data_IF_250450122316
#
_entry.id   IF_250450122316
#
_cell.length_a   1.000
_cell.length_b   1.000
_cell.length_c   1.000
_cell.angle_alpha   90.00
_cell.angle_beta   90.00
_cell.angle_gamma   90.00
#
_symmetry.space_group_name_H-M   'P 1'
#
loop_
_entity.id
_entity.type
_entity.pdbx_description
1 polymer ?
#
# COMPACT_ATOMS: atom_id res chain seq x y z
N UNK A 1 -12.35 29.59 21.57
CA UNK A 1 -11.20 28.38 22.30
C UNK A 1 -9.67 29.50 22.18
N UNK A 2 -9.07 29.48 23.10
CA UNK A 2 -7.94 30.11 22.92
C UNK A 2 -6.93 30.14 21.87
N UNK A 3 -6.53 30.68 21.24
CA UNK A 3 -5.74 30.63 20.39
C UNK A 3 -4.47 30.82 20.84
N UNK A 4 -3.48 30.01 20.58
CA UNK A 4 -2.24 30.25 21.14
C UNK A 4 -0.76 30.40 19.77
N UNK A 5 -0.65 32.00 19.71
CA UNK A 5 -0.32 32.14 18.47
C UNK A 5 1.37 31.91 18.82
N UNK A 6 1.88 30.73 18.59
CA UNK A 6 3.14 30.52 18.68
C UNK A 6 4.03 31.31 17.30
N UNK A 7 4.91 32.10 17.66
CA UNK A 7 5.49 32.50 16.01
C UNK A 7 6.74 31.87 16.24
N UNK A 8 7.04 31.16 15.02
CA UNK A 8 7.89 30.12 14.80
C UNK A 8 9.71 30.73 14.65
N UNK A 9 9.36 32.08 14.41
CA UNK A 9 10.47 32.93 14.17
C UNK A 9 11.20 33.55 15.86
N UNK A 10 10.09 33.82 16.63
CA UNK A 10 10.93 33.79 18.11
C UNK A 10 11.20 32.59 18.54
N UNK A 11 10.77 31.53 18.39
CA UNK A 11 11.21 30.37 19.08
C UNK A 11 12.78 29.92 18.41
N UNK A 12 12.84 30.53 17.23
CA UNK A 12 14.23 30.04 16.11
C UNK A 12 15.35 30.78 16.82
N UNK A 13 14.82 32.15 16.93
CA UNK A 13 15.68 33.23 17.36
C UNK A 13 15.99 32.73 19.57
N UNK A 14 14.79 32.33 20.09
CA UNK A 14 15.34 32.13 21.27
C UNK A 14 16.50 30.91 21.33
N UNK A 15 16.04 29.78 20.49
CA UNK A 15 16.85 28.54 20.40
C UNK A 15 18.34 29.15 19.78
N UNK A 16 18.50 30.19 18.95
CA UNK A 16 20.05 30.62 18.68
C UNK A 16 20.41 31.44 20.09
N UNK A 17 19.99 32.30 20.76
CA UNK A 17 20.47 32.78 21.61
C UNK A 17 20.70 32.08 23.10
N UNK A 18 20.21 30.89 23.08
CA UNK A 18 20.30 29.60 24.00
C UNK A 18 21.41 29.19 23.63
N UNK A 19 21.81 28.87 22.22
CA UNK A 19 22.97 28.13 21.73
C UNK A 19 24.08 28.92 21.71
N UNK A 20 24.32 30.34 21.98
CA UNK A 20 25.45 31.41 22.16
C UNK A 20 25.70 30.93 23.65
N UNK A 21 24.90 30.92 24.12
CA UNK A 21 24.93 31.07 25.86
C UNK A 21 25.75 30.08 26.01
N UNK A 22 25.19 28.63 25.72
CA UNK A 22 25.44 27.38 26.27
C UNK A 22 27.13 27.62 25.31
N UNK A 23 27.60 27.97 24.31
CA UNK A 23 29.14 27.92 23.68
C UNK A 23 29.62 28.69 24.35
N UNK A 24 29.18 29.82 25.26
CA UNK A 24 29.92 30.72 26.22
C UNK A 24 30.07 30.28 27.48
N UNK A 25 29.36 29.84 28.13
CA UNK A 25 29.52 28.55 29.34
C UNK A 25 30.44 27.64 29.24
N UNK A 26 30.29 26.95 27.87
CA UNK A 26 31.63 26.13 27.70
C UNK A 26 32.85 26.27 27.51
N UNK A 27 32.80 27.71 26.64
CA UNK A 27 34.41 28.06 26.67
C UNK A 27 34.61 28.78 28.42
N UNK A 28 33.69 29.18 28.79
CA UNK A 28 34.36 29.36 30.15
C UNK A 28 34.75 28.42 31.13
N UNK A 29 33.72 27.38 31.27
CA UNK A 29 34.20 26.20 31.86
C UNK A 29 35.51 25.40 31.59
N UNK A 30 35.43 25.52 30.17
CA UNK A 30 37.09 25.50 29.64
C UNK A 30 37.97 25.99 30.08
N UNK A 31 37.64 27.20 30.16
CA UNK A 31 39.09 27.73 30.67
C UNK A 31 39.50 27.76 31.56
N UNK A 32 38.61 27.42 32.95
CA UNK A 32 38.60 27.40 34.21
C UNK A 32 38.87 25.89 34.61
N UNK A 33 39.20 25.00 33.97
CA UNK A 33 39.49 23.14 33.97
C UNK A 33 40.78 23.03 34.59
N UNK A 34 41.77 23.99 33.44
CA UNK A 34 43.09 23.54 34.16
C UNK A 34 43.71 24.48 35.54
N UNK A 35 43.27 25.45 36.01
CA UNK A 35 43.88 26.49 37.19
C UNK A 35 42.67 25.54 38.61
N UNK A 36 41.54 24.39 38.41
CA UNK A 36 40.95 24.23 39.36
C UNK A 36 40.76 22.85 39.75
N UNK A 37 41.44 22.32 38.33
CA UNK A 37 41.60 20.46 38.72
C UNK A 37 43.00 19.97 38.74
N UNK A 38 43.79 20.85 39.22
CA UNK A 38 45.21 20.74 39.52
C UNK A 38 45.75 21.51 40.19
N UNK A 39 45.23 21.46 41.20
CA UNK A 39 46.11 22.73 42.40
C UNK A 39 47.06 21.99 43.04
N UNK A 40 48.31 23.11 43.18
CA UNK A 40 49.51 22.74 43.47
C UNK A 40 49.34 22.79 45.06
N UNK A 41 50.47 22.00 45.54
CA UNK A 41 50.04 21.92 47.41
C UNK A 41 50.78 23.43 47.17
N UNK A 42 50.23 24.42 48.49
CA UNK A 42 51.11 25.86 48.84
C UNK A 42 52.30 25.48 49.83
N UNK A 43 52.71 23.95 50.49
CA UNK A 43 53.86 23.88 50.92
C UNK A 43 54.04 22.25 50.86
N UNK A 44 55.09 22.46 51.16
CA UNK A 44 55.67 20.46 50.87
C UNK A 44 55.53 19.87 52.34
N UNK A 45 54.16 19.66 52.75
CA UNK A 45 53.31 18.86 54.09
C UNK A 45 52.24 18.48 53.69
N UNK A 46 51.90 17.50 54.09
CA UNK A 46 51.02 16.79 53.93
C UNK A 46 49.10 17.12 54.37
N UNK A 47 48.99 18.41 55.05
CA UNK A 47 47.89 18.96 54.83
C UNK A 47 47.67 20.11 53.93
N UNK A 48 49.17 20.27 53.44
CA UNK A 48 48.94 21.31 52.40
C UNK A 48 48.79 20.49 50.77
N UNK A 49 49.06 18.90 50.96
CA UNK A 49 48.60 18.24 49.73
C UNK A 49 47.36 17.65 49.90
N UNK A 50 46.97 17.43 50.84
CA UNK A 50 45.45 16.88 51.27
C UNK A 50 44.33 18.13 50.89
N UNK A 51 44.81 19.14 51.10
CA UNK A 51 43.94 20.26 50.88
C UNK A 51 43.56 20.53 48.87
N UNK A 52 44.91 20.27 48.68
CA UNK A 52 45.04 20.55 46.96
C UNK A 52 44.32 19.59 46.08
N UNK A 53 44.53 18.50 46.93
CA UNK A 53 43.69 17.15 46.32
C UNK A 53 42.21 17.04 46.53
N UNK A 54 41.97 17.73 47.43
CA UNK A 54 40.24 17.74 47.35
C UNK A 54 39.54 18.82 46.86
N UNK A 55 40.85 20.52 46.62
CA UNK A 55 39.92 21.32 45.82
C UNK A 55 40.30 20.71 44.56
N UNK A 56 41.15 20.13 43.97
CA UNK A 56 41.41 19.36 42.70
C UNK A 56 39.97 18.51 42.06
N UNK A 57 39.59 17.60 43.21
CA UNK A 57 38.86 16.52 43.11
C UNK A 57 37.50 17.42 43.00
N UNK A 58 37.03 18.56 43.92
CA UNK A 58 36.04 19.34 43.91
C UNK A 58 35.68 19.95 42.20
N UNK A 59 36.70 20.88 41.74
CA UNK A 59 37.16 20.87 40.33
C UNK A 59 36.85 20.38 39.22
N UNK A 60 37.34 18.70 39.64
CA UNK A 60 36.93 17.52 38.52
C UNK A 60 35.51 16.93 38.96
N UNK A 61 35.11 17.65 40.09
CA UNK A 61 33.22 16.74 40.12
C UNK A 61 32.27 17.88 39.56
N UNK A 62 32.74 18.84 39.56
CA UNK A 62 32.07 20.35 38.73
C UNK A 62 32.50 19.88 37.11
N UNK A 63 33.60 20.30 36.97
CA UNK A 63 33.44 19.68 35.49
C UNK A 63 32.81 18.47 34.68
N UNK A 64 32.72 17.80 35.37
CA UNK A 64 31.80 16.30 35.17
C UNK A 64 30.17 17.32 35.16
N UNK A 65 30.04 17.46 36.48
CA UNK A 65 28.36 18.34 36.11
C UNK A 65 28.62 19.35 34.87
N UNK A 66 29.54 20.15 34.60
CA UNK A 66 29.68 20.66 33.48
C UNK A 66 28.85 20.27 32.32
N UNK A 67 29.60 19.07 32.10
CA UNK A 67 29.47 18.02 30.68
C UNK A 67 28.20 18.06 30.24
N UNK A 68 27.66 17.15 32.08
CA UNK A 68 26.22 16.96 31.90
C UNK A 68 24.82 17.82 31.52
N UNK A 69 25.54 19.07 31.90
CA UNK A 69 24.47 20.63 31.54
C UNK A 69 24.44 20.82 30.08
N UNK A 70 26.20 20.81 29.61
CA UNK A 70 26.03 21.14 28.03
C UNK A 70 25.75 20.05 26.89
N UNK A 71 25.42 18.82 27.19
CA UNK A 71 25.24 17.68 26.92
C UNK A 71 23.42 17.80 26.55
N UNK A 72 22.60 18.36 28.16
CA UNK A 72 21.39 18.70 28.41
C UNK A 72 21.07 19.76 27.38
N UNK A 73 21.98 21.01 27.52
CA UNK A 73 21.50 22.48 26.52
C UNK A 73 21.43 22.13 24.93
N UNK A 74 22.49 21.31 24.66
CA UNK A 74 22.67 21.36 23.32
C UNK A 74 21.26 19.90 22.92
N UNK A 75 20.52 19.30 23.75
CA UNK A 75 19.78 18.44 23.28
C UNK A 75 17.83 19.36 23.41
N UNK A 76 17.99 20.10 24.77
CA UNK A 76 17.07 21.28 24.85
C UNK A 76 16.82 22.22 23.83
N UNK A 77 18.27 22.45 23.13
CA UNK A 77 18.05 23.64 21.80
C UNK A 77 18.02 23.26 20.61
N UNK A 78 17.94 21.69 20.36
CA UNK A 78 17.70 21.05 19.27
C UNK A 78 16.28 20.60 19.19
N UNK A 79 15.60 20.23 20.92
CA UNK A 79 14.50 20.06 21.01
C UNK A 79 13.23 21.17 20.30
N UNK A 80 13.67 22.48 20.77
CA UNK A 80 12.98 24.08 20.64
C UNK A 80 13.22 24.41 19.02
N UNK A 81 14.49 23.75 18.15
CA UNK A 81 14.32 24.12 17.11
C UNK A 81 13.37 23.31 16.31
N UNK A 82 13.35 21.71 16.28
CA UNK A 82 12.99 21.15 15.91
C UNK A 82 11.29 21.33 16.16
N UNK A 83 11.05 22.03 17.29
CA UNK A 83 9.72 22.71 17.72
C UNK A 83 8.69 23.81 16.67
N UNK A 84 9.91 24.57 16.83
CA UNK A 84 9.45 26.03 15.62
C UNK A 84 9.73 25.49 14.20
N UNK A 85 10.57 24.58 13.83
CA UNK A 85 10.22 23.76 12.18
C UNK A 85 8.62 22.97 12.33
N UNK A 86 8.28 22.50 13.27
CA UNK A 86 6.41 21.92 13.31
C UNK A 86 5.76 22.91 13.35
N UNK A 87 6.11 23.73 14.13
CA UNK A 87 4.87 24.80 14.04
C UNK A 87 5.11 25.91 12.65
N UNK A 88 6.05 25.96 12.14
CA UNK A 88 6.11 27.24 10.82
C UNK A 88 5.02 25.74 9.87
N UNK A 89 5.65 24.54 9.57
CA UNK A 89 5.20 23.58 8.86
C UNK A 89 3.13 23.95 8.72
N UNK A 90 2.89 23.64 10.30
CA UNK A 90 1.71 23.99 10.89
C UNK A 90 0.63 25.02 10.13
N UNK A 91 1.44 26.17 10.36
CA UNK A 91 1.05 27.01 9.68
C UNK A 91 0.94 27.53 8.47
N UNK A 92 1.97 26.72 7.65
CA UNK A 92 1.95 26.86 6.08
C UNK A 92 0.59 26.42 5.59
N UNK A 93 0.53 24.87 6.24
CA UNK A 93 -0.10 23.99 5.52
C UNK A 93 -2.23 24.45 6.28
N UNK A 94 -1.80 25.37 7.33
CA UNK A 94 -3.14 26.12 7.78
C UNK A 94 -3.65 26.89 6.72
N UNK A 95 -2.86 27.68 6.39
CA UNK A 95 -2.64 28.92 5.63
C UNK A 95 -3.22 28.68 3.60
N UNK A 96 -2.69 27.17 3.71
CA UNK A 96 -2.93 26.60 2.41
C UNK A 96 -4.18 25.82 2.38
N UNK A 97 -4.89 25.49 3.16
CA UNK A 97 -5.94 24.86 3.46
C UNK A 97 -7.17 26.22 3.65
N UNK A 98 -7.12 27.46 3.88
CA UNK A 98 -7.44 28.22 4.06
C UNK A 98 -8.15 28.83 2.68
N UNK A 99 -6.99 28.69 2.12
CA UNK A 99 -6.88 29.47 0.58
C UNK A 99 -7.61 28.40 -0.42
N UNK A 100 -6.97 27.29 -0.39
CA UNK A 100 -8.20 26.60 -0.82
C UNK A 100 -9.58 26.23 -0.65
N UNK A 101 -9.86 26.32 0.34
CA UNK A 101 -11.14 26.55 0.94
C UNK A 101 -12.33 27.77 0.58
N UNK A 102 -11.16 28.80 0.17
CA UNK A 102 -12.12 30.07 -0.34
C UNK A 102 -12.02 29.83 -2.14
N UNK A 103 -11.22 28.91 -2.75
CA UNK A 103 -11.19 28.46 -4.23
C UNK A 103 -12.51 27.56 -4.83
N UNK A 104 -12.45 26.83 -3.76
CA UNK A 104 -12.93 25.50 -3.33
C UNK A 104 -14.73 25.93 -3.33
N UNK A 105 -15.16 27.11 -2.55
CA UNK A 105 -16.55 27.10 -1.72
C UNK A 105 -17.36 27.04 -2.95
N UNK A 106 -17.14 28.21 -3.88
CA UNK A 106 -18.18 28.04 -4.69
C UNK A 106 -18.49 26.82 -6.08
N UNK A 107 -17.31 26.18 -6.23
CA UNK A 107 -17.88 24.96 -6.90
C UNK A 107 -18.20 23.92 -5.93
N UNK A 108 -18.07 23.65 -4.87
CA UNK A 108 -18.57 23.10 -3.72
C UNK A 108 -19.82 23.18 -3.55
N UNK A 109 -20.70 24.48 -3.31
CA UNK A 109 -21.82 25.04 -3.23
C UNK A 109 -22.67 24.49 -4.76
N UNK A 110 -22.04 24.77 -5.54
CA UNK A 110 -22.68 24.47 -7.02
C UNK A 110 -23.09 23.23 -7.55
N UNK A 111 -21.56 22.48 -7.46
CA UNK A 111 -21.42 21.07 -8.29
C UNK A 111 -21.17 20.07 -6.81
N UNK A 112 -21.08 20.29 -5.95
CA UNK A 112 -20.79 19.55 -5.09
C UNK A 112 -19.62 18.88 -4.78
N UNK A 113 -18.12 19.37 -5.74
CA UNK A 113 -17.02 19.46 -5.96
C UNK A 113 -16.39 20.07 -5.67
N UNK A 114 -15.07 19.79 -5.37
CA UNK A 114 -13.82 20.69 -5.34
C UNK A 114 -13.58 21.63 -6.63
N UNK A 115 -13.09 22.37 -6.51
CA UNK A 115 -12.16 23.27 -7.85
C UNK A 115 -10.49 22.37 -7.83
N UNK A 116 -9.82 22.51 -7.01
CA UNK A 116 -8.48 21.95 -6.82
C UNK A 116 -8.59 21.07 -6.00
N UNK A 117 -8.34 19.69 -5.47
CA UNK A 117 -8.15 18.85 -4.55
C UNK A 117 -8.42 17.15 -5.25
N UNK A 118 -7.88 16.35 -4.00
CA UNK A 118 -7.88 14.83 -4.19
C UNK A 118 -9.41 14.64 -3.82
N UNK A 119 -9.87 14.03 -4.29
CA UNK A 119 -10.81 13.26 -4.06
C UNK A 119 -10.83 12.29 -2.65
N UNK A 120 -11.62 12.11 -1.84
CA UNK A 120 -11.84 11.99 -0.30
C UNK A 120 -11.53 10.59 -0.99
N UNK A 121 -10.57 9.42 -0.11
CA UNK A 121 -10.95 8.02 0.02
C UNK A 121 -11.39 7.09 0.22
N UNK A 122 -11.81 6.17 -0.32
CA UNK A 122 -12.68 5.31 0.15
C UNK A 122 -13.08 4.62 2.13
N UNK A 123 -13.93 4.54 2.09
CA UNK A 123 -14.23 4.10 3.78
C UNK A 123 -14.94 2.98 3.83
N UNK A 124 -15.00 2.13 5.05
CA UNK A 124 -15.96 1.15 5.34
C UNK A 124 -17.25 1.57 5.01
N UNK A 125 -17.76 2.70 5.93
CA UNK A 125 -18.96 3.27 5.39
C UNK A 125 -19.70 3.44 4.50
N UNK A 126 -18.78 3.91 3.15
CA UNK A 126 -18.39 4.98 2.09
C UNK A 126 -17.44 4.13 0.83
N UNK A 127 -17.49 2.54 0.66
CA UNK A 127 -16.58 1.98 0.58
C UNK A 127 -16.16 2.61 -1.28
N UNK A 128 -16.50 3.69 -2.13
CA UNK A 128 -16.17 4.51 -3.32
C UNK A 128 -15.52 5.62 -2.83
N UNK A 129 -14.13 5.54 -3.76
CA UNK A 129 -13.34 6.76 -3.58
C UNK A 129 -14.16 7.77 -4.05
N UNK A 130 -14.03 9.20 -3.59
CA UNK A 130 -14.49 10.52 -4.01
C UNK A 130 -13.82 11.05 -5.19
N UNK A 131 -14.75 11.54 -6.20
CA UNK A 131 -14.07 12.58 -7.29
C UNK A 131 -13.18 13.50 -6.83
N UNK A 132 -12.29 13.57 -7.71
CA UNK A 132 -10.92 14.52 -7.90
C UNK A 132 -11.52 16.14 -8.52
N UNK A 133 -11.17 16.91 -7.57
CA UNK A 133 -11.42 18.45 -8.60
C UNK A 133 -11.30 18.69 -9.80
N UNK A 134 -12.61 19.62 -10.29
CA UNK A 134 -12.72 19.97 -11.45
C UNK A 134 -11.75 20.00 -12.25
N UNK A 135 -10.77 20.37 -11.61
CA UNK A 135 -9.52 21.61 -12.82
C UNK A 135 -8.23 20.74 -12.39
N UNK A 136 -8.14 20.41 -10.71
CA UNK A 136 -6.61 19.80 -10.76
C UNK A 136 -7.38 18.79 -9.57
N UNK A 137 -6.59 17.64 -9.48
CA UNK A 137 -6.39 16.86 -8.23
C UNK A 137 -6.94 15.40 -8.74
N UNK A 138 -6.23 14.08 -8.03
CA UNK A 138 -6.41 12.52 -8.66
C UNK A 138 -8.48 12.37 -8.22
N UNK A 139 -8.57 11.51 -8.13
CA UNK A 139 -10.00 10.75 -7.80
C UNK A 139 -9.01 9.92 -6.51
N UNK A 140 -9.98 9.67 -5.32
CA UNK A 140 -9.78 9.35 -3.96
C UNK A 140 -9.73 7.88 -4.57
N UNK A 141 -8.75 7.10 -3.44
CA UNK A 141 -9.06 5.04 -4.10
C UNK A 141 -10.47 4.59 -3.30
N UNK A 142 -10.71 3.59 -3.83
CA UNK A 142 -11.67 2.61 -3.30
C UNK A 142 -11.27 2.15 -2.09
N UNK A 143 -12.04 1.63 -1.33
CA UNK A 143 -11.58 1.32 -0.05
C UNK A 143 -11.48 -0.40 -0.20
N UNK A 144 -10.91 -1.12 0.37
CA UNK A 144 -10.16 -2.89 0.57
C UNK A 144 -11.41 -3.13 1.44
N UNK A 145 -11.87 -3.92 0.97
CA UNK A 145 -13.14 -4.69 1.61
C UNK A 145 -12.28 -5.87 2.84
N UNK A 146 -12.35 -6.05 4.21
CA UNK A 146 -11.97 -6.99 5.13
C UNK A 146 -12.91 -7.99 5.35
N UNK A 147 -14.86 -7.87 4.91
CA UNK A 147 -15.58 -8.33 5.48
C UNK A 147 -15.74 -9.37 4.10
N UNK A 148 -16.43 -10.97 4.86
CA UNK A 148 -16.21 -11.79 3.16
C UNK A 148 -17.91 -11.33 2.72
N UNK A 149 -17.74 -11.46 1.44
CA UNK A 149 -19.11 -11.26 0.52
C UNK A 149 -19.18 -9.95 0.01
N UNK A 150 -18.19 -8.69 0.06
CA UNK A 150 -18.28 -6.88 0.02
C UNK A 150 -17.34 -7.03 -1.17
N UNK A 151 -18.19 -6.54 -2.10
CA UNK A 151 -16.67 -6.12 -3.14
C UNK A 151 -16.04 -4.86 -2.75
N UNK A 152 -14.69 -4.56 -3.35
CA UNK A 152 -13.68 -3.78 -2.70
C UNK A 152 -14.63 -2.34 -3.41
N UNK A 153 -13.99 -0.91 -2.96
CA UNK A 153 -14.86 0.15 -3.34
C UNK A 153 -14.11 0.63 -4.58
N UNK A 154 -15.11 1.20 -5.69
CA UNK A 154 -14.54 1.54 -7.46
C UNK A 154 -13.58 3.21 -6.38
N UNK A 155 -12.08 3.13 -7.24
CA UNK A 155 -11.58 4.44 -7.57
C UNK A 155 -12.23 5.54 -7.71
N UNK A 156 -12.11 6.82 -7.46
CA UNK A 156 -12.96 7.76 -7.66
C UNK A 156 -12.04 8.45 -9.01
N UNK A 157 -12.70 9.30 -9.79
CA UNK A 157 -12.08 9.75 -11.53
C UNK A 157 -12.05 11.06 -11.05
N UNK A 158 -10.88 11.45 -11.81
CA UNK A 158 -10.43 12.93 -11.97
C UNK A 158 -11.21 13.93 -12.58
N UNK A 159 -10.98 15.29 -12.85
CA UNK A 159 -11.36 15.97 -13.56
C UNK A 159 -10.76 16.35 -14.76
N UNK A 160 -10.36 17.86 -14.88
CA UNK A 160 -9.49 17.72 -16.32
C UNK A 160 -8.41 17.09 -16.29
N UNK A 161 -7.43 17.56 -14.89
CA UNK A 161 -5.61 16.91 -14.65
C UNK A 161 -5.93 16.10 -13.36
N UNK A 162 -5.58 15.23 -13.36
CA UNK A 162 -4.92 14.13 -12.24
C UNK A 162 -5.66 12.93 -12.58
N UNK A 163 -4.99 12.32 -11.74
CA UNK A 163 -5.29 10.61 -11.71
C UNK A 163 -6.40 10.26 -11.35
N UNK A 164 -6.80 8.82 -12.05
CA UNK A 164 -7.83 8.09 -11.59
C UNK A 164 -7.50 7.52 -10.30
N UNK A 165 -8.17 7.24 -9.31
CA UNK A 165 -8.29 6.57 -7.72
C UNK A 165 -7.96 5.01 -8.02
N UNK A 166 -7.33 3.96 -7.13
CA UNK A 166 -7.34 2.66 -7.49
C UNK A 166 -8.32 2.06 -6.55
N UNK A 167 -9.15 1.03 -7.47
CA UNK A 167 -10.24 0.32 -6.81
C UNK A 167 -9.33 -0.48 -5.59
N UNK A 168 -10.48 -0.38 -4.56
CA UNK A 168 -10.01 -1.38 -3.44
C UNK A 168 -10.18 -2.98 -3.67
N UNK A 169 -9.46 -3.82 -2.88
CA UNK A 169 -9.69 -5.18 -3.36
C UNK A 169 -11.07 -6.09 -2.34
N UNK A 170 -11.64 -6.89 -2.84
CA UNK A 170 -12.13 -7.55 -2.45
C UNK A 170 -12.42 -8.37 -1.25
N UNK A 171 -13.67 -8.51 -0.47
CA UNK A 171 -13.69 -9.22 0.56
C UNK A 171 -13.74 -10.73 0.38
N UNK A 172 -13.24 -11.36 1.57
CA UNK A 172 -13.70 -12.92 0.73
C UNK A 172 -14.47 -13.78 -0.14
N UNK A 173 -14.10 -14.20 -1.26
CA UNK A 173 -15.28 -14.35 -2.41
C UNK A 173 -16.03 -13.33 -2.97
N UNK A 174 -14.96 -12.27 -2.97
CA UNK A 174 -15.70 -11.37 -3.65
C UNK A 174 -15.26 -10.21 -4.98
N UNK A 175 -15.61 -9.62 -5.29
CA UNK A 175 -15.23 -8.87 -6.27
C UNK A 175 -14.17 -7.98 -5.79
N UNK A 176 -13.20 -7.51 -6.51
CA UNK A 176 -12.38 -6.29 -6.33
C UNK A 176 -13.30 -5.04 -7.14
N UNK A 177 -13.31 -3.65 -6.37
CA UNK A 177 -13.61 -2.69 -7.24
C UNK A 177 -12.79 -2.27 -8.67
N UNK A 178 -13.80 -1.64 -9.61
CA UNK A 178 -12.70 -1.20 -10.48
C UNK A 178 -12.00 0.25 -10.08
N UNK A 179 -11.06 0.37 -10.52
CA UNK A 179 -9.95 1.80 -11.02
C UNK A 179 -10.90 2.68 -11.79
N UNK A 180 -10.53 4.18 -11.03
CA UNK A 180 -11.09 5.62 -11.45
C UNK A 180 -10.67 5.95 -12.71
N UNK A 181 -11.56 6.78 -13.63
CA UNK A 181 -10.87 7.30 -14.36
C UNK A 181 -9.61 8.66 -14.40
N UNK A 182 -8.94 8.69 -15.24
CA UNK A 182 -7.89 10.02 -15.33
C UNK A 182 -8.46 10.85 -15.74
N UNK A 183 -7.96 12.09 -15.87
CA UNK A 183 -8.73 13.40 -15.99
C UNK A 183 -8.57 13.20 -17.46
N UNK A 184 -9.30 14.00 -17.84
CA UNK A 184 -9.69 14.52 -18.75
C UNK A 184 -9.01 14.95 -20.09
N UNK A 185 -8.30 16.03 -19.77
CA UNK A 185 -6.99 16.39 -20.12
C UNK A 185 -5.87 15.47 -20.12
N UNK A 186 -5.22 15.26 -19.01
CA UNK A 186 -3.77 14.93 -18.36
C UNK A 186 -4.17 13.87 -17.25
N UNK A 187 -3.81 12.61 -17.09
CA UNK A 187 -3.73 11.93 -16.35
C UNK A 187 -4.28 10.07 -16.44
N UNK A 188 -3.70 9.52 -16.23
CA UNK A 188 -4.04 7.89 -15.90
C UNK A 188 -5.00 7.32 -15.37
N UNK A 189 -5.62 6.36 -15.97
CA UNK A 189 -6.40 5.86 -15.32
C UNK A 189 -6.00 5.20 -14.18
N UNK A 190 -7.29 4.71 -12.93
CA UNK A 190 -6.50 4.10 -11.34
C UNK A 190 -6.54 3.10 -11.86
N UNK A 191 -5.82 2.05 -11.14
CA UNK A 191 -5.55 0.39 -11.29
C UNK A 191 -7.02 -0.33 -10.56
N UNK A 192 -7.56 -1.35 -11.23
CA UNK A 192 -8.50 -1.90 -10.22
C UNK A 192 -8.31 -2.78 -9.26
N UNK A 193 -8.81 -3.10 -8.12
CA UNK A 193 -8.69 -4.02 -6.91
C UNK A 193 -8.50 -5.52 -7.08
N UNK A 194 -7.98 -6.03 -6.44
CA UNK A 194 -7.65 -7.84 -6.77
C UNK A 194 -9.14 -8.24 -6.18
N UNK A 195 -9.59 -9.22 -6.92
CA UNK A 195 -10.65 -10.13 -6.38
C UNK A 195 -10.09 -10.70 -5.22
N UNK A 196 -11.12 -10.81 -4.17
CA UNK A 196 -11.16 -11.64 -2.82
C UNK A 196 -11.35 -13.03 -2.68
N UNK A 197 -9.79 -13.82 -2.05
CA UNK A 197 -10.01 -15.34 -2.28
C UNK A 197 -11.05 -15.91 -1.49
N UNK A 198 -11.76 -16.90 -2.26
CA UNK A 198 -12.50 -17.65 -1.93
C UNK A 198 -12.30 -18.45 -0.59
N UNK A 199 -13.34 -18.76 0.58
CA UNK A 199 -13.01 -19.29 2.03
C UNK A 199 -13.01 -21.14 1.10
N UNK A 200 -11.82 -21.35 1.89
CA UNK A 200 -11.68 -23.07 1.31
C UNK A 200 -13.31 -23.58 2.05
N UNK A 201 -13.29 -24.65 1.50
CA UNK A 201 -14.41 -25.74 1.85
C UNK A 201 -14.66 -26.59 2.52
N UNK A 202 -15.45 -27.41 3.28
CA UNK A 202 -15.02 -27.60 4.57
C UNK A 202 -14.65 -28.81 3.57
N UNK A 203 -14.32 -30.24 4.40
CA UNK A 203 -13.58 -31.44 3.84
C UNK A 203 -15.31 -32.17 3.27
N UNK A 204 -14.11 -32.65 2.17
CA UNK A 204 -15.13 -32.89 1.11
C UNK A 204 -16.30 -32.44 -0.19
N UNK A 205 -15.90 -30.70 0.25
CA UNK A 205 -16.91 -30.09 -0.12
C UNK A 205 -16.31 -28.78 -0.98
N UNK A 206 -16.59 -28.71 -2.21
CA UNK A 206 -15.95 -27.21 -3.00
C UNK A 206 -15.80 -25.97 -2.16
N UNK A 207 -14.82 -25.34 -2.33
CA UNK A 207 -14.61 -24.07 -1.70
C UNK A 207 -15.27 -23.28 -2.52
N UNK A 208 -15.44 -21.81 -1.56
CA UNK A 208 -16.20 -20.82 -2.35
C UNK A 208 -15.59 -20.30 -3.42
N UNK A 209 -16.39 -19.95 -4.69
CA UNK A 209 -15.66 -19.04 -5.49
C UNK A 209 -14.68 -17.67 -5.33
N UNK A 210 -13.63 -17.68 -5.75
CA UNK A 210 -12.89 -16.40 -5.60
C UNK A 210 -13.27 -15.39 -6.44
N UNK A 211 -13.15 -13.94 -6.07
CA UNK A 211 -13.92 -13.30 -6.77
C UNK A 211 -13.27 -12.32 -7.99
N UNK A 212 -13.73 -11.62 -8.90
CA UNK A 212 -12.89 -11.17 -10.20
C UNK A 212 -12.13 -10.04 -9.53
N UNK A 213 -10.77 -10.27 -10.55
CA UNK A 213 -10.89 -8.91 -10.42
C UNK A 213 -11.26 -7.54 -10.62
N UNK A 214 -11.11 -6.09 -10.37
CA UNK A 214 -11.86 -4.99 -10.61
C UNK A 214 -10.84 -4.45 -11.89
N UNK A 215 -11.50 -3.63 -12.90
CA UNK A 215 -11.10 -3.34 -14.34
C UNK A 215 -10.07 -2.06 -13.98
N UNK A 216 -8.79 -1.84 -14.89
CA UNK A 216 -8.41 -0.67 -14.46
C UNK A 216 -9.25 0.59 -15.15
N UNK A 217 -9.10 1.94 -14.81
CA UNK A 217 -9.63 2.57 -15.22
C UNK A 217 -9.11 3.50 -16.51
N UNK A 218 -9.96 4.11 -17.13
CA UNK A 218 -9.29 4.93 -18.51
C UNK A 218 -8.56 6.46 -18.22
N UNK A 219 -7.88 6.63 -19.68
CA UNK A 219 -7.34 7.67 -19.73
C UNK A 219 -8.57 8.78 -20.29
N UNK A 220 -8.27 10.27 -20.04
CA UNK A 220 -8.73 11.42 -20.83
C UNK A 220 -8.61 11.35 -22.69
N UNK A 221 -7.72 12.50 -22.78
CA UNK A 221 -7.23 13.14 -24.04
C UNK A 221 -5.29 12.15 -23.65
N UNK A 222 -4.82 12.50 -22.77
CA UNK A 222 -3.09 11.86 -22.48
C UNK A 222 -3.36 11.15 -21.09
N UNK A 223 -2.49 10.09 -21.37
CA UNK A 223 -2.26 9.09 -20.06
C UNK A 223 -2.69 8.03 -19.88
N UNK A 224 -1.93 6.75 -19.64
CA UNK A 224 -2.20 5.59 -19.50
C UNK A 224 -3.46 4.85 -18.86
N UNK A 225 -3.91 4.12 -19.41
CA UNK A 225 -4.68 3.26 -19.07
C UNK A 225 -4.58 2.28 -17.51
N UNK A 226 -5.02 2.47 -16.62
CA UNK A 226 -4.96 1.50 -15.26
C UNK A 226 -4.75 0.02 -15.46
N UNK A 227 -4.06 -0.70 -14.71
CA UNK A 227 -3.87 -1.79 -15.10
C UNK A 227 -5.42 -2.57 -13.53
N UNK A 228 -5.79 -3.88 -14.74
CA UNK A 228 -6.86 -4.42 -14.09
C UNK A 228 -6.22 -5.12 -13.44
N UNK A 229 -7.31 -5.29 -12.00
CA UNK A 229 -7.17 -6.27 -10.53
C UNK A 229 -6.60 -7.86 -10.74
N UNK A 230 -6.28 -8.69 -10.10
CA UNK A 230 -5.70 -9.61 -10.01
C UNK A 230 -7.21 -10.41 -9.63
N UNK A 231 -7.54 -12.08 -10.31
CA UNK A 231 -8.45 -12.73 -9.77
C UNK A 231 -7.85 -13.83 -8.55
N UNK A 232 -9.35 -13.77 -7.65
CA UNK A 232 -9.08 -14.17 -6.59
C UNK A 232 -9.55 -15.41 -6.69
N UNK A 233 -8.31 -16.56 -5.65
CA UNK A 233 -7.85 -17.90 -5.97
C UNK A 233 -9.15 -18.33 -4.52
N UNK A 234 -9.68 -19.32 -4.94
CA UNK A 234 -11.08 -20.48 -4.43
C UNK A 234 -11.23 -21.73 -4.75
N UNK A 235 -13.10 -22.07 -4.35
CA UNK A 235 -12.97 -23.26 -5.26
C UNK A 235 -13.05 -23.27 -6.72
N UNK A 236 -13.80 -22.44 -7.14
CA UNK A 236 -13.65 -21.63 -8.76
C UNK A 236 -12.59 -20.50 -8.47
N UNK A 237 -11.25 -20.42 -9.32
CA UNK A 237 -10.67 -19.14 -9.67
C UNK A 237 -11.79 -17.45 -9.99
N UNK A 238 -11.72 -16.38 -9.25
CA UNK A 238 -11.93 -15.33 -10.18
C UNK A 238 -10.82 -14.78 -11.42
N UNK A 239 -12.16 -14.51 -12.46
CA UNK A 239 -11.11 -14.19 -13.93
C UNK A 239 -10.55 -12.50 -13.00
N UNK A 240 -9.22 -12.50 -14.01
CA UNK A 240 -8.75 -11.42 -13.74
C UNK A 240 -9.23 -9.85 -14.70
N UNK A 241 -9.24 -8.49 -13.49
CA UNK A 241 -9.78 -7.68 -15.07
C UNK A 241 -8.87 -7.24 -15.61
N UNK A 242 -9.90 -6.45 -16.75
CA UNK A 242 -10.13 -5.68 -17.75
C UNK A 242 -8.33 -4.92 -17.85
N UNK A 243 -7.51 -4.80 -18.48
CA UNK A 243 -6.69 -2.94 -18.45
C UNK A 243 -7.57 -2.31 -18.75
N UNK A 244 -7.22 -1.08 -18.51
CA UNK A 244 -8.31 0.20 -18.83
C UNK A 244 -7.35 0.71 -19.87
N UNK A 245 -8.09 2.07 -21.31
CA UNK A 245 -7.60 2.27 -22.32
C UNK A 245 -6.84 3.28 -21.87
N UNK A 246 -6.01 3.51 -22.80
CA UNK A 246 -5.43 4.66 -22.84
C UNK A 246 -5.95 6.15 -23.17
N UNK A 247 -5.39 7.38 -22.94
CA UNK A 247 -5.90 8.39 -23.18
C UNK A 247 -5.76 8.44 -24.88
N UNK A 248 -6.87 9.15 -25.44
CA UNK A 248 -7.50 9.10 -26.67
C UNK A 248 -5.99 9.34 -27.76
N UNK A 249 -5.18 10.91 -27.69
CA UNK A 249 -4.16 11.14 -28.34
C UNK A 249 -2.81 10.04 -28.49
N UNK A 250 -2.68 9.97 -26.89
CA UNK A 250 -1.19 9.08 -26.45
C UNK A 250 -1.06 8.54 -25.35
N UNK A 251 -0.80 7.05 -25.19
CA UNK A 251 -0.86 6.68 -23.89
C UNK A 251 -1.02 5.11 -24.31
N UNK A 252 -0.40 4.47 -23.36
CA UNK A 252 0.07 3.00 -23.15
C UNK A 252 -1.81 2.29 -22.63
N UNK A 253 -2.44 1.30 -22.91
CA UNK A 253 -3.34 0.81 -22.47
C UNK A 253 -2.43 -0.04 -21.00
N UNK A 254 -3.52 -0.36 -20.25
CA UNK A 254 -3.13 -0.86 -19.02
C UNK A 254 -3.29 -2.23 -19.32
N UNK A 255 -2.18 -3.01 -18.51
CA UNK A 255 -2.39 -4.32 -18.45
C UNK A 255 -2.94 -4.68 -17.56
N UNK A 256 -3.50 -6.29 -17.88
CA UNK A 256 -4.61 -6.45 -17.56
C UNK A 256 -4.48 -8.10 -16.48
N UNK A 257 -5.24 -7.77 -15.36
CA UNK A 257 -5.01 -8.77 -14.37
C UNK A 257 -4.98 -10.57 -14.28
N UNK A 258 -4.20 -11.30 -13.77
CA UNK A 258 -3.99 -12.56 -13.82
C UNK A 258 -5.36 -13.57 -13.14
N UNK A 259 -5.80 -14.55 -13.73
CA UNK A 259 -6.90 -15.24 -13.52
C UNK A 259 -6.37 -15.83 -12.18
N UNK A 260 -6.87 -16.00 -10.81
CA UNK A 260 -7.41 -16.85 -9.50
C UNK A 260 -7.12 -17.91 -10.13
N UNK A 261 -6.31 -18.85 -8.77
CA UNK A 261 -6.43 -20.07 -9.00
C UNK A 261 -7.34 -21.04 -8.23
N UNK A 262 -7.02 -22.47 -8.80
CA UNK A 262 -8.71 -23.27 -7.81
C UNK A 262 -9.57 -24.22 -8.57
N UNK A 263 -9.94 -24.64 -7.65
CA UNK A 263 -10.43 -26.50 -8.87
C UNK A 263 -10.81 -25.91 -10.33
N UNK A 264 -11.26 -24.88 -10.47
CA UNK A 264 -10.78 -24.79 -11.75
C UNK A 264 -10.81 -23.17 -11.78
N UNK A 265 -9.45 -22.79 -12.93
CA UNK A 265 -8.91 -21.56 -12.32
C UNK A 265 -9.44 -20.38 -13.25
N UNK A 266 -9.49 -18.87 -12.86
CA UNK A 266 -10.11 -18.11 -13.42
C UNK A 266 -9.01 -17.59 -14.87
N UNK A 267 -10.12 -17.14 -15.80
CA UNK A 267 -9.07 -16.58 -17.23
C UNK A 267 -9.02 -15.45 -16.65
N UNK A 268 -7.18 -15.04 -17.36
CA UNK A 268 -7.20 -13.48 -17.57
C UNK A 268 -7.99 -12.55 -17.80
N UNK A 269 -7.91 -11.09 -17.61
CA UNK A 269 -8.25 -10.20 -17.96
C UNK A 269 -7.62 -9.94 -19.88
N UNK A 270 -8.53 -9.05 -20.22
CA UNK A 270 -8.22 -7.68 -21.42
C UNK A 270 -7.21 -7.28 -21.54
N UNK A 271 -5.65 -6.88 -22.11
CA UNK A 271 -5.31 -5.65 -22.11
C UNK A 271 -5.91 -4.38 -23.04
N UNK A 272 -5.84 -3.58 -22.33
CA UNK A 272 -6.45 -2.14 -22.56
C UNK A 272 -5.79 -1.58 -23.95
N UNK A 273 -6.25 -1.21 -23.79
CA UNK A 273 -5.75 -0.42 -25.60
C UNK A 273 -5.01 0.42 -26.16
N UNK A 274 -4.00 0.89 -26.62
CA UNK A 274 -3.47 2.56 -26.59
C UNK A 274 -4.01 3.38 -27.35
N UNK A 275 -3.48 4.82 -27.38
CA UNK A 275 -3.86 5.87 -27.49
C UNK A 275 -4.16 6.19 -29.50
N UNK A 276 -4.40 7.06 -29.77
CA UNK A 276 -4.34 6.99 -31.63
C UNK A 276 -2.80 7.60 -31.74
N UNK A 277 -2.51 8.32 -31.56
CA UNK A 277 -1.17 8.52 -31.86
C UNK A 277 -0.16 7.50 -31.87
N UNK A 278 0.06 7.62 -30.45
CA UNK A 278 1.34 6.81 -29.70
C UNK A 278 0.84 6.11 -28.86
N UNK A 279 1.72 5.17 -28.89
CA UNK A 279 1.02 4.39 -27.04
C UNK A 279 1.35 2.59 -27.52
N UNK A 280 1.53 1.63 -26.83
CA UNK A 280 1.20 0.56 -27.03
C UNK A 280 -0.11 -0.29 -26.19
N UNK A 281 -0.22 -1.52 -26.84
CA UNK A 281 -1.34 -1.75 -25.87
C UNK A 281 -0.94 -2.60 -24.85
N UNK A 282 -2.00 -2.81 -23.96
CA UNK A 282 -1.13 -3.23 -22.49
C UNK A 282 -1.03 -4.83 -22.51
N UNK A 283 -0.84 -5.71 -22.00
CA UNK A 283 -0.34 -6.95 -22.23
C UNK A 283 -1.85 -7.83 -21.51
N UNK A 284 -2.42 -8.92 -22.30
CA UNK A 284 -3.35 -9.85 -22.11
C UNK A 284 -2.91 -10.67 -20.57
N UNK A 285 -3.95 -10.63 -19.09
CA UNK A 285 -3.32 -11.27 -18.34
C UNK A 285 -3.25 -13.16 -18.33
N UNK A 286 -2.54 -13.65 -17.71
CA UNK A 286 -2.10 -15.01 -17.81
C UNK A 286 -3.47 -15.31 -17.06
N UNK A 287 -3.78 -16.73 -17.20
CA UNK A 287 -4.85 -17.54 -16.83
C UNK A 287 -4.27 -18.32 -15.19
N UNK A 288 -5.39 -18.41 -14.36
CA UNK A 288 -5.08 -19.17 -13.09
C UNK A 288 -4.43 -20.53 -13.45
N UNK A 289 -4.19 -20.86 -12.41
CA UNK A 289 -3.74 -22.59 -12.07
C UNK A 289 -4.55 -23.49 -11.78
N UNK A 290 -4.73 -24.40 -12.01
CA UNK A 290 -5.77 -25.92 -12.14
C UNK A 290 -5.68 -25.68 -10.13
N UNK A 291 -6.58 -26.39 -9.17
CA UNK A 291 -6.23 -26.81 -8.14
C UNK A 291 -5.76 -28.07 -8.00
N UNK A 292 -5.19 -28.26 -7.26
CA UNK A 292 -4.87 -29.93 -7.00
C UNK A 292 -6.34 -30.52 -6.52
N UNK A 293 -6.41 -31.90 -6.98
CA UNK A 293 -7.65 -32.51 -6.76
C UNK A 293 -7.99 -33.03 -5.09
N UNK A 294 -8.44 -32.99 -4.81
CA UNK A 294 -9.28 -33.19 -3.09
C UNK A 294 -8.78 -34.65 -3.22
N UNK A 295 -8.14 -34.87 -1.73
CA UNK A 295 -7.97 -36.35 -1.35
C UNK A 295 -9.31 -36.67 -0.67
N UNK A 296 -9.19 -38.22 -1.39
CA UNK A 296 -10.40 -39.39 -0.86
C UNK A 296 -10.15 -39.41 0.73
N UNK A 297 -11.36 -39.40 1.44
CA UNK A 297 -11.50 -39.91 2.81
C UNK A 297 -11.07 -41.28 3.03
N UNK A 298 -10.78 -41.00 4.16
CA UNK A 298 -10.23 -42.46 4.76
C UNK A 298 -10.97 -43.13 5.49
N UNK A 299 -11.17 -44.96 4.76
CA UNK A 299 -12.18 -45.70 5.03
C UNK A 299 -12.54 -45.89 6.64
N UNK A 300 -13.56 -45.99 7.03
CA UNK A 300 -13.85 -46.37 8.29
C UNK A 300 -13.13 -47.42 8.82
N UNK A 301 -12.56 -47.40 10.13
CA UNK A 301 -11.93 -48.67 10.89
C UNK A 301 -12.94 -49.19 11.75
N UNK A 302 -13.11 -50.55 11.60
CA UNK A 302 -14.28 -51.26 12.92
C UNK A 302 -14.08 -52.85 12.03
N UNK A 303 -15.15 -53.46 12.38
CA UNK A 303 -15.44 -55.44 12.43
C UNK A 303 -15.46 -55.53 10.53
N UNK A 304 -16.30 -54.31 9.88
CA UNK A 304 -16.44 -54.52 8.46
C UNK A 304 -16.03 -52.64 8.48
N UNK A 305 -14.63 -52.71 7.74
CA UNK A 305 -13.68 -51.37 7.49
C UNK A 305 -14.34 -51.04 5.70
N UNK A 306 -14.70 -50.38 5.67
CA UNK A 306 -15.23 -49.45 4.35
C UNK A 306 -13.95 -49.50 3.83
N UNK A 307 -14.31 -48.85 2.55
CA UNK A 307 -13.42 -48.66 1.49
C UNK A 307 -13.47 -47.15 1.81
N UNK A 308 -11.81 -46.85 1.08
CA UNK A 308 -11.32 -45.20 1.55
C UNK A 308 -12.50 -44.62 -0.02
N UNK A 309 -13.05 -43.36 0.18
CA UNK A 309 -13.09 -42.66 -0.76
C UNK A 309 -12.02 -42.51 -1.87
N UNK A 310 -12.84 -41.94 -3.36
CA UNK A 310 -12.07 -41.84 -4.51
C UNK A 310 -11.73 -40.39 -3.91
N UNK A 311 -10.15 -40.01 -4.72
CA UNK A 311 -9.70 -38.57 -5.05
C UNK A 311 -10.31 -37.89 -5.78
N UNK A 312 -10.60 -36.44 -5.77
CA UNK A 312 -11.06 -35.63 -6.45
C UNK A 312 -10.38 -35.25 -8.00
N UNK A 313 -10.56 -35.20 -9.16
CA UNK A 313 -9.98 -35.00 -10.12
C UNK A 313 -9.88 -33.64 -10.44
N UNK A 314 -8.70 -32.70 -10.85
CA UNK A 314 -7.98 -31.37 -10.50
C UNK A 314 -9.19 -30.58 -12.17
N UNK A 315 -8.85 -29.92 -11.62
CA UNK A 315 -9.42 -28.33 -12.17
C UNK A 315 -9.47 -28.60 -13.25
N UNK A 316 -9.89 -27.37 -14.41
CA UNK A 316 -9.55 -26.96 -15.14
C UNK A 316 -8.28 -25.60 -15.54
N UNK A 317 -7.40 -25.62 -16.33
CA UNK A 317 -6.32 -24.13 -15.67
C UNK A 317 -7.11 -23.10 -16.64
N UNK A 318 -6.91 -21.91 -16.44
CA UNK A 318 -7.72 -20.33 -17.10
C UNK A 318 -6.94 -20.26 -18.12
N UNK A 319 -7.96 -19.31 -19.33
CA UNK A 319 -7.24 -19.14 -20.34
C UNK A 319 -6.42 -17.58 -19.97
N UNK A 320 -5.45 -17.42 -20.73
CA UNK A 320 -4.99 -16.35 -20.90
C UNK A 320 -5.89 -14.96 -21.80
N UNK A 321 -5.64 -13.97 -21.14
CA UNK A 321 -6.50 -12.81 -21.86
C UNK A 321 -5.88 -12.57 -23.28
N UNK A 322 -6.68 -11.52 -24.13
CA UNK A 322 -5.97 -11.01 -25.09
C UNK A 322 -5.22 -9.84 -24.95
N UNK A 323 -4.59 -9.70 -25.64
CA UNK A 323 -3.45 -8.33 -25.67
C UNK A 323 -4.09 -7.42 -26.28
N UNK A 324 -3.94 -6.04 -25.30
CA UNK A 324 -4.54 -4.58 -26.32
C UNK A 324 -4.28 -4.12 -27.71
N UNK A 325 -5.27 -3.64 -28.40
CA UNK A 325 -4.51 -2.97 -29.42
C UNK A 325 -3.50 -1.79 -29.48
N UNK A 326 -2.26 -1.72 -30.59
CA UNK A 326 -1.52 -0.69 -30.83
C UNK A 326 -2.36 0.86 -30.69
N UNK A 327 -1.68 1.26 -30.98
CA UNK A 327 -1.85 2.81 -31.52
C UNK A 327 -1.70 2.90 -32.96
N UNK A 328 -2.45 3.68 -33.28
CA UNK A 328 -2.54 3.36 -35.50
C UNK A 328 -1.88 4.15 -35.67
N UNK A 329 -0.87 5.09 -35.25
CA UNK A 329 0.55 5.39 -35.77
C UNK A 329 2.06 4.91 -35.43
N UNK A 330 1.83 4.87 -33.95
CA UNK A 330 3.27 4.68 -33.69
C UNK A 330 2.99 3.84 -32.01
N UNK A 331 3.82 2.53 -32.15
CA UNK A 331 2.83 1.42 -31.35
C UNK A 331 3.55 -0.04 -31.46
N UNK A 332 3.67 -0.73 -30.27
CA UNK A 332 3.00 -2.18 -30.92
C UNK A 332 1.63 -2.43 -29.72
N UNK A 333 1.61 -3.97 -30.62
CA UNK A 333 0.10 -4.73 -29.75
C UNK A 333 0.85 -5.21 -28.41
N UNK A 334 -0.40 -5.27 -27.26
CA UNK A 334 0.00 -5.69 -26.04
C UNK A 334 0.39 -7.18 -26.54
N UNK A 335 0.96 -8.59 -25.86
CA UNK A 335 1.31 -9.55 -25.90
C UNK A 335 -0.55 -10.19 -25.27
N UNK A 336 -0.72 -11.04 -25.85
CA UNK A 336 -1.76 -12.05 -25.02
C UNK A 336 -0.86 -12.91 -23.91
N UNK A 337 -1.70 -12.94 -23.13
CA UNK A 337 -1.30 -13.54 -21.38
C UNK A 337 -1.04 -15.30 -21.84
N UNK A 338 -0.28 -15.92 -21.14
CA UNK A 338 -0.04 -17.32 -20.90
C UNK A 338 -1.36 -18.02 -20.51
N UNK A 339 -1.67 -18.92 -20.77
CA UNK A 339 -2.74 -19.79 -20.49
C UNK A 339 -2.37 -20.33 -18.87
N UNK A 340 -2.73 -21.07 -18.31
CA UNK A 340 -2.77 -21.47 -16.37
C UNK A 340 -2.36 -22.75 -17.01
N UNK A 341 -1.67 -23.27 -15.74
CA UNK A 341 -0.91 -24.59 -15.85
C UNK A 341 -2.21 -25.56 -15.68
N UNK A 342 -1.97 -26.99 -15.63
CA UNK A 342 -2.83 -27.82 -15.15
C UNK A 342 -2.16 -28.18 -13.92
N UNK A 343 -3.01 -28.95 -12.93
CA UNK A 343 -2.44 -29.57 -11.81
C UNK A 343 -1.98 -31.28 -11.78
N UNK A 344 -1.60 -31.46 -10.65
CA UNK A 344 -1.91 -32.85 -10.23
C UNK A 344 -3.26 -33.44 -9.89
N UNK A 345 -3.56 -34.48 -9.94
CA UNK A 345 -4.84 -34.99 -9.51
C UNK A 345 -5.09 -35.44 -7.84
N UNK A 346 -5.61 -35.76 -6.81
CA UNK A 346 -5.54 -35.47 -5.79
C UNK A 346 -5.52 -37.12 -5.59
N UNK A 347 -4.88 -36.89 -4.29
CA UNK A 347 -4.45 -38.64 -3.91
C UNK A 347 -5.69 -39.50 -3.10
N UNK A 348 -5.83 -40.58 -3.38
CA UNK A 348 -7.27 -41.54 -2.78
C UNK A 348 -6.89 -41.29 -2.05
N UNK A 349 -8.28 -41.94 -0.69
CA UNK A 349 -8.16 -41.89 0.59
C UNK A 349 -7.81 -43.39 0.80
N UNK A 350 -6.99 -43.51 2.42
CA UNK A 350 -6.61 -44.55 2.56
C UNK A 350 -7.93 -45.69 3.09
N UNK A 351 -7.93 -47.13 2.82
CA UNK A 351 -8.48 -48.04 3.33
C UNK A 351 -8.81 -48.24 4.97
N UNK A 352 -9.82 -48.54 5.36
CA UNK A 352 -10.21 -48.75 6.43
C UNK A 352 -9.26 -49.93 7.36
N UNK A 353 -8.91 -49.69 9.21
CA UNK A 353 -8.43 -50.42 9.31
C UNK A 353 -8.81 -51.66 9.43
N UNK A 354 -8.18 -53.14 8.64
CA UNK A 354 -9.11 -54.46 8.90
C UNK A 354 -9.37 -55.12 7.35
N UNK A 355 -8.76 -54.26 6.43
CA UNK A 355 -8.96 -54.65 4.67
C UNK A 355 -9.73 -54.04 3.82
N UNK A 356 -10.19 -52.70 4.84
CA UNK A 356 -10.46 -51.83 3.44
C UNK A 356 -9.73 -51.44 2.38
N UNK A 357 -10.22 -51.51 0.81
CA UNK A 357 -9.38 -50.87 -0.34
C UNK A 357 -9.20 -49.32 0.07
N UNK A 358 -8.04 -48.86 -0.46
CA UNK A 358 -7.85 -47.41 -0.69
C UNK A 358 -8.55 -46.81 -2.29
N UNK A 359 -8.99 -45.49 -1.71
CA UNK A 359 -9.66 -44.99 -2.91
C UNK A 359 -8.97 -44.66 -4.39
N UNK A 360 -9.06 -44.72 -5.23
CA UNK A 360 -8.75 -44.42 -6.49
C UNK A 360 -8.00 -42.98 -6.67
N UNK A 361 -7.14 -42.15 -7.28
CA UNK A 361 -6.14 -40.68 -7.00
C UNK A 361 -7.68 -39.87 -8.60
N UNK A 362 -7.30 -38.66 -8.14
CA UNK A 362 -8.17 -37.67 -9.25
C UNK A 362 -7.13 -37.82 -10.44
N UNK A 363 -7.72 -37.54 -12.02
CA UNK A 363 -7.31 -37.23 -12.99
C UNK A 363 -6.89 -35.89 -13.01
N UNK A 364 -5.41 -35.94 -13.43
CA UNK A 364 -4.78 -34.83 -13.54
C UNK A 364 -5.00 -33.83 -15.02
N UNK A 365 -5.18 -33.04 -15.07
CA UNK A 365 -5.28 -32.02 -16.12
C UNK A 365 -4.27 -31.46 -17.10
N UNK A 366 -3.49 -31.79 -18.56
CA UNK A 366 -2.60 -31.29 -18.99
C UNK A 366 -2.73 -29.57 -19.28
N UNK A 367 -2.46 -28.85 -18.84
CA UNK A 367 -2.47 -27.38 -19.27
C UNK A 367 -2.55 -26.73 -20.87
#
# INVERSE_FOLDING_TARGET
MSYMIAVPDMLSSAAGDLASIGSSINASTRAAAAATTRLLPAAADEVSAHIAALFSGHGEGYQAIARQMAAFHDQFTLALTSSAGAYASAEATNVEQQVLGLINAPTQALLGRPLIGNGADGTAANPNGGAGGLLYGNGGNGFSQTTAGLTGGTGGSAGLIGNGGNGGAGGAGANGGAGGNGGWLYGSGGNGGAGGAGPAGAIGAPGVAGGAGGAGGTAGLFGNGGAGGAGGAGGAGGRGGDGGSAGWLSGNGGDAGTGGGGGNAGNGGNGGSAGWLSGNGGTGGGGGTAGAGGQGGNGNSGIDPGNGGQGADTGNAGNGGHGGSAAKLFGDGGAGGAGGMGSTGGTGGGGGFGGGTGGNGGNGHAG
#
